data_IF_009141272808
#
_entry.id   IF_009141272808
#
_cell.length_a   1.000
_cell.length_b   1.000
_cell.length_c   1.000
_cell.angle_alpha   90.00
_cell.angle_beta   90.00
_cell.angle_gamma   90.00
#
_symmetry.space_group_name_H-M   'P 1'
#
loop_
_entity.id
_entity.type
_entity.pdbx_description
1 polymer ?
#
# COMPACT_ATOMS: atom_id res chain seq x y z
N UNK A 1 60.63 -56.81 31.51
CA UNK A 1 60.66 -55.33 31.94
C UNK A 1 59.77 -54.20 30.81
N UNK A 2 59.26 -52.71 31.35
CA UNK A 2 58.33 -52.00 30.79
C UNK A 2 57.31 -52.37 30.47
N UNK A 3 56.44 -51.97 31.73
CA UNK A 3 55.09 -51.29 31.72
C UNK A 3 54.97 -50.12 32.47
N UNK A 4 55.19 -48.81 31.58
CA UNK A 4 54.83 -47.75 32.36
C UNK A 4 54.74 -46.57 31.38
N UNK A 5 53.61 -46.35 30.29
CA UNK A 5 53.42 -44.98 29.23
C UNK A 5 51.93 -45.16 29.47
N UNK A 6 50.99 -45.27 29.95
CA UNK A 6 49.79 -45.37 29.65
C UNK A 6 49.24 -43.99 31.39
N UNK A 7 50.07 -43.60 31.77
CA UNK A 7 49.03 -43.11 33.04
C UNK A 7 49.13 -41.09 32.45
N UNK A 8 50.38 -40.84 31.63
CA UNK A 8 50.90 -39.06 31.81
C UNK A 8 49.80 -38.63 30.58
N UNK A 9 48.71 -39.67 29.61
CA UNK A 9 48.30 -38.95 28.45
C UNK A 9 46.94 -38.45 28.93
N UNK A 10 46.28 -38.88 30.35
CA UNK A 10 45.19 -38.56 31.03
C UNK A 10 45.33 -37.60 31.73
N UNK A 11 46.63 -37.24 32.15
CA UNK A 11 46.41 -36.04 33.27
C UNK A 11 46.65 -34.94 32.36
N UNK A 12 47.47 -35.09 31.43
CA UNK A 12 47.96 -33.28 30.68
C UNK A 12 46.34 -33.08 29.92
N UNK A 13 45.55 -33.50 29.44
CA UNK A 13 44.50 -33.52 29.08
C UNK A 13 43.38 -32.63 29.97
N UNK A 14 43.28 -32.55 31.42
CA UNK A 14 42.79 -32.25 31.99
C UNK A 14 43.64 -30.71 32.34
N UNK A 15 44.87 -30.67 32.32
CA UNK A 15 45.29 -29.32 32.82
C UNK A 15 45.36 -28.40 31.40
N UNK A 16 45.26 -28.61 30.20
CA UNK A 16 45.48 -27.86 29.07
C UNK A 16 44.10 -27.46 28.83
N UNK A 17 43.12 -27.59 29.41
CA UNK A 17 41.69 -27.09 29.00
C UNK A 17 41.56 -26.66 30.54
N UNK A 18 42.21 -25.75 31.19
CA UNK A 18 41.54 -24.78 32.23
C UNK A 18 40.37 -23.94 31.50
N UNK A 19 39.20 -24.27 32.63
CA UNK A 19 37.71 -23.60 32.05
C UNK A 19 37.79 -22.60 30.98
N UNK A 20 37.51 -23.31 30.26
CA UNK A 20 36.18 -22.84 29.13
C UNK A 20 34.79 -22.61 30.53
N UNK A 21 34.64 -21.43 30.86
CA UNK A 21 33.05 -21.26 31.88
C UNK A 21 32.44 -22.31 31.30
N UNK A 22 32.16 -23.18 31.69
CA UNK A 22 30.46 -24.05 31.48
C UNK A 22 29.74 -22.92 32.28
N UNK A 23 29.13 -22.20 31.31
CA UNK A 23 28.32 -21.01 31.24
C UNK A 23 27.12 -22.13 31.64
N UNK A 24 26.81 -21.90 32.33
CA UNK A 24 25.56 -22.84 33.14
C UNK A 24 24.27 -22.10 32.34
N UNK A 25 23.28 -23.59 32.01
CA UNK A 25 21.90 -22.87 31.03
C UNK A 25 21.34 -21.56 32.01
N UNK A 26 21.53 -21.41 33.29
CA UNK A 26 21.27 -19.86 33.84
C UNK A 26 21.83 -18.45 33.23
N UNK A 27 23.13 -18.89 33.16
CA UNK A 27 23.47 -17.74 32.84
C UNK A 27 23.46 -17.57 30.95
N UNK A 28 23.18 -18.26 30.26
CA UNK A 28 23.17 -17.95 28.90
C UNK A 28 21.23 -17.81 29.10
N UNK A 29 20.73 -18.51 29.91
CA UNK A 29 19.17 -17.55 29.65
C UNK A 29 19.15 -16.70 30.31
N UNK A 30 19.92 -16.39 31.18
CA UNK A 30 19.89 -14.66 32.00
C UNK A 30 20.50 -13.73 30.48
N UNK A 31 21.49 -14.04 30.30
CA UNK A 31 21.85 -13.40 28.93
C UNK A 31 21.04 -13.19 27.43
N UNK A 32 20.00 -14.05 27.41
CA UNK A 32 19.13 -13.97 26.09
C UNK A 32 17.96 -13.72 26.56
N UNK A 33 17.55 -13.95 27.62
CA UNK A 33 16.23 -12.50 28.31
C UNK A 33 16.66 -11.71 28.39
N UNK A 34 17.69 -10.76 28.80
CA UNK A 34 18.28 -9.64 28.76
C UNK A 34 18.43 -8.65 27.42
N UNK A 35 19.22 -9.73 26.40
CA UNK A 35 19.37 -8.94 25.20
C UNK A 35 17.78 -9.39 24.26
N UNK A 36 17.08 -10.13 24.67
CA UNK A 36 15.84 -10.80 24.23
C UNK A 36 14.71 -9.61 24.57
N UNK A 37 14.63 -9.37 26.02
CA UNK A 37 13.77 -8.27 26.25
C UNK A 37 14.77 -6.71 25.90
N UNK A 38 16.33 -6.80 25.35
CA UNK A 38 16.33 -4.96 25.31
C UNK A 38 16.11 -5.21 23.55
N UNK A 39 16.08 -6.32 23.11
CA UNK A 39 15.22 -5.99 21.32
C UNK A 39 14.12 -5.88 21.74
N UNK A 40 13.03 -6.69 21.60
CA UNK A 40 11.82 -6.24 22.32
C UNK A 40 11.18 -4.90 22.38
N UNK A 41 12.08 -3.68 23.61
CA UNK A 41 11.72 -3.00 23.56
C UNK A 41 12.18 -1.82 22.64
N UNK A 42 13.33 -2.22 22.21
CA UNK A 42 13.66 -1.13 21.27
C UNK A 42 12.85 -1.35 19.93
N UNK A 43 12.78 -2.08 19.59
CA UNK A 43 11.65 -2.83 18.36
C UNK A 43 10.54 -1.89 18.99
N UNK A 44 9.93 -1.98 19.52
CA UNK A 44 8.70 -1.56 20.25
C UNK A 44 8.92 0.44 19.98
N UNK A 45 9.20 0.59 20.99
CA UNK A 45 9.62 1.82 20.78
C UNK A 45 10.30 2.62 19.68
N UNK A 46 11.27 2.20 18.59
CA UNK A 46 11.06 2.52 17.51
C UNK A 46 9.77 2.32 16.34
N UNK A 47 9.15 1.15 16.65
CA UNK A 47 7.81 1.28 15.83
C UNK A 47 7.15 2.21 16.60
N UNK A 48 6.60 2.51 17.60
CA UNK A 48 5.97 3.72 18.18
C UNK A 48 6.44 4.98 17.99
N UNK A 49 8.16 5.47 17.81
CA UNK A 49 8.22 6.51 17.12
C UNK A 49 7.72 6.68 15.70
N UNK A 50 8.02 5.50 14.75
CA UNK A 50 7.79 5.93 13.46
C UNK A 50 5.96 6.57 13.60
N UNK A 51 5.19 5.31 14.17
CA UNK A 51 3.81 5.60 13.89
C UNK A 51 3.88 7.24 14.90
N UNK A 52 4.29 7.49 15.60
CA UNK A 52 3.95 9.14 16.33
C UNK A 52 4.48 10.11 15.00
N UNK A 53 5.47 9.77 14.01
CA UNK A 53 6.29 10.17 13.46
C UNK A 53 5.63 10.30 12.20
N UNK A 54 4.12 10.09 11.61
CA UNK A 54 3.43 9.67 10.37
C UNK A 54 3.75 8.74 9.63
N UNK A 55 5.15 7.82 10.31
CA UNK A 55 5.46 6.95 9.06
C UNK A 55 4.91 6.46 8.18
N UNK A 56 3.46 6.24 8.58
CA UNK A 56 2.31 5.32 8.12
C UNK A 56 2.20 5.74 6.47
N UNK A 57 1.65 5.09 5.72
CA UNK A 57 0.89 5.31 4.37
C UNK A 57 -0.17 6.61 4.30
N UNK A 58 -0.23 7.29 4.10
CA UNK A 58 -1.53 8.45 3.55
C UNK A 58 -2.07 8.70 2.26
N UNK A 59 -3.02 8.22 2.04
CA UNK A 59 -3.57 8.62 0.06
C UNK A 59 -3.40 10.28 0.93
N UNK A 60 -3.24 10.45 -0.85
CA UNK A 60 -3.00 12.10 -1.63
C UNK A 60 -4.49 12.83 -1.15
N UNK A 61 -4.30 13.92 -0.83
CA UNK A 61 -5.25 15.10 -0.64
C UNK A 61 -5.45 15.69 -1.69
N UNK A 62 -6.68 15.42 -2.45
CA UNK A 62 -7.37 16.01 -3.56
C UNK A 62 -8.20 16.97 -3.15
N UNK A 63 -8.20 17.90 -4.46
CA UNK A 63 -9.11 19.19 -4.53
C UNK A 63 -10.39 18.50 -5.80
N UNK A 64 -11.28 19.27 -5.75
CA UNK A 64 -11.99 19.31 -6.55
C UNK A 64 -11.31 19.03 -8.07
N UNK A 65 -10.62 19.94 -8.19
CA UNK A 65 -10.03 20.18 -9.58
C UNK A 65 -8.93 19.24 -9.91
N UNK A 66 -8.48 18.95 -8.89
CA UNK A 66 -7.22 17.56 -9.07
C UNK A 66 -8.15 16.14 -9.27
N UNK A 67 -9.28 16.23 -8.66
CA UNK A 67 -10.07 15.32 -9.25
C UNK A 67 -11.06 14.96 -10.74
N UNK A 68 -11.12 16.45 -11.01
CA UNK A 68 -11.46 16.65 -12.40
C UNK A 68 -10.69 16.37 -13.41
N UNK A 69 -10.59 15.40 -14.40
CA UNK A 69 -9.90 14.93 -15.46
C UNK A 69 -10.25 13.57 -16.05
N UNK A 70 -9.36 12.76 -16.83
CA UNK A 70 -9.64 11.90 -17.19
C UNK A 70 -8.67 10.10 -16.21
N UNK A 71 -9.47 9.36 -15.97
CA UNK A 71 -9.16 8.05 -15.62
C UNK A 71 -8.96 6.86 -16.29
N UNK A 72 -8.33 5.96 -16.07
CA UNK A 72 -8.39 4.91 -17.01
C UNK A 72 -8.03 3.64 -16.30
N UNK A 73 -8.21 2.26 -16.67
CA UNK A 73 -8.18 1.38 -15.44
C UNK A 73 -7.12 0.86 -16.87
N UNK A 74 -6.40 1.47 -17.18
CA UNK A 74 -5.55 0.38 -18.77
C UNK A 74 -5.72 -0.50 -19.31
N UNK A 75 -6.82 -1.25 -18.92
CA UNK A 75 -7.39 -1.98 -19.84
C UNK A 75 -8.55 -1.54 -20.64
N UNK A 76 -9.08 -0.38 -20.98
CA UNK A 76 -9.81 0.31 -21.94
C UNK A 76 -11.41 0.86 -21.13
N UNK A 77 -11.13 0.58 -19.71
CA UNK A 77 -12.29 1.28 -19.42
C UNK A 77 -11.49 2.99 -19.29
N UNK A 78 -12.39 3.82 -19.48
CA UNK A 78 -12.21 5.38 -18.99
C UNK A 78 -13.34 6.34 -17.95
N UNK A 79 -12.84 6.29 -17.66
CA UNK A 79 -14.12 7.63 -16.48
C UNK A 79 -13.42 9.31 -17.11
N UNK A 80 -14.08 10.01 -17.57
CA UNK A 80 -14.01 11.46 -17.93
C UNK A 80 -14.77 12.25 -16.82
N UNK A 81 -14.08 13.24 -15.75
CA UNK A 81 -14.84 13.96 -15.31
C UNK A 81 -14.69 15.31 -15.26
N UNK A 82 -15.64 16.21 -15.35
CA UNK A 82 -15.61 17.46 -16.05
C UNK A 82 -15.44 18.24 -14.68
N UNK A 83 -15.07 18.95 -14.82
CA UNK A 83 -15.29 20.20 -13.10
C UNK A 83 -16.04 21.16 -13.34
N UNK A 84 -17.11 21.21 -14.33
CA UNK A 84 -18.63 21.38 -13.92
C UNK A 84 -19.24 20.67 -13.60
N UNK A 85 -19.11 19.25 -13.00
CA UNK A 85 -19.77 18.40 -12.72
C UNK A 85 -20.20 16.87 -13.34
N UNK A 86 -20.17 16.95 -14.58
CA UNK A 86 -20.28 15.86 -15.39
C UNK A 86 -19.23 14.84 -15.54
N UNK A 87 -19.69 13.77 -15.45
CA UNK A 87 -19.17 12.39 -15.61
C UNK A 87 -19.47 11.90 -17.05
N UNK A 88 -18.71 10.86 -17.58
CA UNK A 88 -18.54 10.08 -18.83
C UNK A 88 -17.77 8.25 -19.07
N UNK A 89 -18.80 7.51 -18.27
CA UNK A 89 -18.31 6.69 -18.69
C UNK A 89 -17.84 5.84 -19.82
N UNK A 90 -16.81 4.91 -19.86
CA UNK A 90 -16.80 4.21 -21.37
C UNK A 90 -16.25 2.89 -20.66
N UNK A 91 -17.02 1.35 -20.79
CA UNK A 91 -16.23 0.45 -20.29
C UNK A 91 -15.95 0.58 -18.68
N UNK A 92 -16.16 0.96 -17.91
CA UNK A 92 -15.93 1.32 -16.39
C UNK A 92 -16.59 -0.05 -15.63
N UNK A 93 -15.81 -1.06 -15.34
CA UNK A 93 -15.98 -2.26 -14.25
C UNK A 93 -17.03 -1.73 -13.42
N UNK A 94 -18.50 -2.21 -13.06
CA UNK A 94 -18.75 -2.08 -11.93
C UNK A 94 -19.33 -3.59 -11.06
N UNK A 95 -19.35 -3.53 -9.90
CA UNK A 95 -19.00 -5.04 -9.18
C UNK A 95 -20.59 -5.04 -8.71
N UNK A 96 -20.90 -6.38 -8.47
CA UNK A 96 -22.48 -6.03 -7.23
C UNK A 96 -22.36 -8.04 -7.21
N UNK A 97 -22.77 -8.16 -6.28
CA UNK A 97 -23.12 -9.63 -5.58
C UNK A 97 -24.55 -10.18 -6.41
N UNK A 98 -24.37 -11.36 -6.77
CA UNK A 98 -25.65 -12.37 -7.08
C UNK A 98 -26.25 -12.56 -6.31
N UNK A 99 -27.62 -13.75 -6.01
CA UNK A 99 -28.01 -14.26 -4.84
C UNK A 99 -27.08 -15.77 -4.08
N UNK A 100 -25.83 -15.96 -5.03
CA UNK A 100 -25.27 -16.80 -3.98
C UNK A 100 -23.74 -16.15 -3.56
N UNK A 101 -24.10 -14.91 -3.38
CA UNK A 101 -22.89 -13.98 -3.16
C UNK A 101 -21.51 -14.43 -4.20
N UNK A 102 -21.61 -14.63 -5.42
CA UNK A 102 -20.57 -14.24 -6.40
C UNK A 102 -20.51 -12.86 -7.15
N UNK A 103 -19.28 -12.38 -7.61
CA UNK A 103 -19.09 -11.22 -8.11
C UNK A 103 -19.96 -11.22 -9.61
N UNK A 104 -20.61 -10.66 -9.80
CA UNK A 104 -21.01 -10.06 -11.10
C UNK A 104 -20.55 -9.09 -11.77
N UNK A 105 -19.19 -9.20 -12.93
CA UNK A 105 -18.98 -7.81 -13.13
C UNK A 105 -19.81 -7.39 -14.21
N UNK A 106 -20.23 -5.62 -14.65
CA UNK A 106 -20.61 -5.09 -15.73
C UNK A 106 -19.66 -4.31 -16.61
N UNK A 107 -19.85 -4.05 -17.49
CA UNK A 107 -19.45 -2.46 -18.05
C UNK A 107 -20.27 -1.35 -18.15
N UNK A 108 -20.15 -0.37 -17.75
CA UNK A 108 -21.02 0.56 -17.75
C UNK A 108 -20.48 1.69 -18.71
N UNK A 109 -21.52 2.29 -19.80
CA UNK A 109 -20.94 3.39 -20.82
C UNK A 109 -21.53 4.31 -20.63
N UNK A 110 -21.86 5.32 -20.04
CA UNK A 110 -22.72 6.53 -20.60
C UNK A 110 -22.10 7.75 -19.76
N UNK A 111 -23.15 8.81 -19.99
CA UNK A 111 -22.76 10.19 -19.14
C UNK A 111 -23.35 10.11 -18.08
N UNK A 112 -23.35 11.04 -17.21
CA UNK A 112 -23.84 11.68 -16.14
C UNK A 112 -22.88 12.42 -14.89
N UNK A 113 -23.22 12.72 -13.83
CA UNK A 113 -22.45 13.63 -13.01
C UNK A 113 -21.58 12.67 -11.75
N UNK A 114 -20.88 13.71 -11.24
CA UNK A 114 -20.23 13.37 -9.98
C UNK A 114 -20.60 14.30 -8.98
N UNK A 115 -19.68 13.77 -7.78
CA UNK A 115 -19.50 15.20 -6.93
C UNK A 115 -18.37 14.36 -5.88
N UNK A 116 -17.44 15.61 -5.16
CA UNK A 116 -16.61 14.88 -4.35
C UNK A 116 -16.59 15.27 -3.09
N UNK A 117 -16.60 14.50 -2.38
CA UNK A 117 -16.49 14.73 -0.57
C UNK A 117 -14.91 14.21 -0.35
N UNK A 118 -14.40 15.67 0.14
CA UNK A 118 -12.85 15.57 0.69
C UNK A 118 -13.04 15.00 1.88
N UNK A 119 -14.02 14.70 2.66
CA UNK A 119 -14.67 14.37 4.22
C UNK A 119 -13.20 14.62 5.09
N UNK A 120 -13.46 13.83 6.71
CA UNK A 120 -12.68 14.55 7.62
C UNK A 120 -11.11 14.44 7.26
N UNK A 121 -10.77 13.97 6.52
CA UNK A 121 -9.12 13.76 6.14
C UNK A 121 -8.86 12.45 5.15
N UNK A 122 -7.52 12.21 4.51
CA UNK A 122 -7.26 11.63 3.50
C UNK A 122 -7.68 10.48 3.08
N UNK A 123 -8.49 9.29 4.69
CA UNK A 123 -8.81 7.70 4.21
C UNK A 123 -10.31 8.19 3.76
N UNK A 124 -10.93 9.42 4.10
CA UNK A 124 -12.74 8.98 3.89
C UNK A 124 -13.06 10.27 3.29
N UNK A 125 -11.70 10.35 1.99
CA UNK A 125 -12.12 11.20 0.66
C UNK A 125 -13.35 10.34 -0.42
N UNK A 126 -14.33 10.84 -1.23
CA UNK A 126 -15.01 10.04 -2.14
C UNK A 126 -15.73 10.96 -2.87
N UNK A 127 -15.73 10.01 -4.06
CA UNK A 127 -15.88 10.65 -5.38
C UNK A 127 -17.61 9.71 -5.95
N UNK A 128 -18.71 10.52 -5.83
CA UNK A 128 -19.77 10.00 -5.95
C UNK A 128 -20.04 9.81 -7.52
N UNK A 129 -20.40 8.83 -7.92
CA UNK A 129 -20.42 9.12 -9.53
C UNK A 129 -22.18 8.45 -9.24
N UNK A 130 -23.10 9.15 -10.88
CA UNK A 130 -24.09 9.01 -11.07
C UNK A 130 -24.48 8.84 -12.82
N UNK A 131 -24.38 7.75 -13.29
CA UNK A 131 -24.52 7.54 -14.79
C UNK A 131 -25.51 6.89 -14.79
N UNK A 132 -26.39 7.43 -16.05
CA UNK A 132 -27.32 6.73 -17.01
C UNK A 132 -27.03 5.18 -16.94
N UNK A 133 -28.13 4.49 -16.39
CA UNK A 133 -28.42 2.73 -16.57
C UNK A 133 -27.15 1.87 -15.96
N UNK A 134 -26.58 2.60 -15.15
CA UNK A 134 -24.86 2.47 -14.51
C UNK A 134 -25.36 2.15 -12.87
N UNK A 135 -25.45 0.95 -12.26
CA UNK A 135 -25.05 1.55 -10.67
C UNK A 135 -23.77 1.56 -10.16
N UNK A 136 -23.59 2.47 -10.16
CA UNK A 136 -22.28 2.68 -9.96
C UNK A 136 -21.73 3.06 -8.20
N UNK A 137 -20.39 2.18 -8.10
CA UNK A 137 -20.08 2.14 -6.67
C UNK A 137 -19.45 3.92 -6.48
N UNK A 138 -19.25 4.36 -4.98
CA UNK A 138 -18.59 5.26 -4.07
C UNK A 138 -17.09 5.05 -4.64
N UNK A 139 -16.72 6.19 -5.15
CA UNK A 139 -14.79 5.78 -5.53
C UNK A 139 -14.13 6.27 -4.51
N UNK A 140 -13.07 5.85 -3.69
CA UNK A 140 -12.48 6.16 -2.93
C UNK A 140 -10.79 6.70 -3.32
N UNK A 141 -10.65 7.73 -2.79
CA UNK A 141 -8.68 7.80 -3.01
C UNK A 141 -7.80 6.82 -2.93
N UNK A 142 -6.65 6.79 -4.08
CA UNK A 142 -5.36 5.88 -3.32
C UNK A 142 -3.90 6.56 -4.14
N UNK A 143 -2.99 6.64 -4.05
CA UNK A 143 -1.43 6.38 -4.67
C UNK A 143 -1.08 7.29 -4.18
N UNK A 144 -0.28 8.49 -4.54
CA UNK A 144 0.30 9.29 -4.15
C UNK A 144 0.20 10.87 -4.96
N UNK A 145 0.45 11.81 -4.28
CA UNK A 145 0.13 13.42 -4.11
C UNK A 145 0.48 13.28 -6.13
N UNK A 146 1.59 12.91 -6.74
CA UNK A 146 2.01 12.84 -8.10
C UNK A 146 1.20 11.77 -8.59
N UNK A 147 0.83 10.67 -8.51
CA UNK A 147 -0.06 9.84 -9.03
C UNK A 147 -1.09 8.89 -8.50
N UNK A 148 -1.57 10.20 -8.83
CA UNK A 148 -3.59 9.80 -7.48
C UNK A 148 -4.08 8.46 -8.24
N UNK A 149 -4.67 8.15 -7.50
CA UNK A 149 -5.86 6.54 -8.27
C UNK A 149 -7.04 6.71 -7.66
N UNK A 150 -8.20 6.44 -8.28
CA UNK A 150 -9.08 5.81 -7.40
C UNK A 150 -9.64 4.23 -7.39
N UNK A 151 -10.25 4.13 -6.33
CA UNK A 151 -10.31 2.84 -6.67
C UNK A 151 -11.54 2.33 -6.00
N UNK A 152 -12.82 1.54 -6.27
CA UNK A 152 -13.37 0.61 -5.64
C UNK A 152 -13.16 -1.12 -4.77
N UNK A 153 -13.77 -1.27 -4.00
CA UNK A 153 -13.57 -2.47 -3.84
C UNK A 153 -14.36 -3.76 -4.29
N UNK A 154 -13.90 -5.04 -4.86
CA UNK A 154 -14.32 -5.95 -5.47
C UNK A 154 -14.96 -6.70 -4.75
N UNK A 155 -16.24 -7.35 -5.06
CA UNK A 155 -17.06 -8.41 -3.97
C UNK A 155 -16.81 -8.07 -2.56
N UNK A 156 -16.36 -9.74 -1.69
CA UNK A 156 -16.38 -9.53 -0.72
C UNK A 156 -15.31 -7.98 0.05
N UNK A 157 -15.51 -7.31 0.88
CA UNK A 157 -14.25 -6.89 1.41
C UNK A 157 -13.30 -7.61 1.71
N UNK A 158 -13.25 -8.37 2.42
CA UNK A 158 -12.29 -9.26 3.10
C UNK A 158 -11.44 -9.87 1.94
N UNK A 159 -11.92 -9.97 0.52
CA UNK A 159 -10.69 -10.20 -0.46
C UNK A 159 -9.73 -9.23 -1.25
N UNK A 160 -9.82 -7.96 -0.72
CA UNK A 160 -8.86 -7.02 -0.73
C UNK A 160 -8.81 -6.86 -2.43
N UNK A 161 -9.80 -7.31 -2.62
CA UNK A 161 -9.66 -7.18 -4.77
C UNK A 161 -10.32 -5.70 -4.95
N UNK A 162 -9.06 -5.14 -5.73
CA UNK A 162 -9.26 -3.45 -5.88
C UNK A 162 -9.62 -3.34 -7.55
N UNK A 163 -10.83 -2.75 -8.27
CA UNK A 163 -10.95 -2.43 -9.31
C UNK A 163 -9.87 -0.83 -9.13
N UNK A 164 -9.18 -0.33 -9.97
CA UNK A 164 -8.49 0.87 -9.99
C UNK A 164 -8.21 1.33 -11.09
N UNK A 165 -8.76 3.01 -10.58
CA UNK A 165 -8.64 3.61 -12.44
C UNK A 165 -7.08 4.81 -11.56
N UNK A 166 -6.46 5.07 -12.82
CA UNK A 166 -5.23 5.74 -12.90
C UNK A 166 -5.61 7.09 -13.23
N UNK A 167 -4.83 7.91 -13.08
CA UNK A 167 -4.85 9.67 -13.58
C UNK A 167 -4.49 9.22 -14.93
N UNK A 168 -4.94 9.39 -16.09
CA UNK A 168 -4.38 9.81 -17.00
C UNK A 168 -3.59 11.16 -17.23
N UNK A 169 -2.83 11.67 -17.11
CA UNK A 169 -1.96 12.69 -17.42
C UNK A 169 -1.92 13.01 -18.69
N UNK A 170 -2.70 14.54 -18.95
CA UNK A 170 -3.05 14.66 -20.58
C UNK A 170 -1.17 15.15 -20.68
N UNK A 171 -0.48 14.36 -21.39
CA UNK A 171 1.06 15.14 -21.57
C UNK A 171 0.96 16.64 -22.09
N UNK A 172 1.51 17.40 -21.16
CA UNK A 172 1.40 18.79 -21.63
C UNK A 172 1.89 18.71 -22.78
N UNK A 173 1.19 19.25 -23.76
CA UNK A 173 1.68 19.62 -25.00
C UNK A 173 2.38 21.24 -24.85
N UNK A 174 3.39 20.85 -24.55
CA UNK A 174 4.28 22.26 -25.03
C UNK A 174 3.97 22.65 -26.07
N UNK A 175 3.24 23.53 -26.44
CA UNK A 175 3.01 24.33 -27.87
C UNK A 175 4.57 25.20 -27.68
N UNK A 176 5.33 25.06 -28.28
CA UNK A 176 5.91 25.05 -29.74
C UNK A 176 5.50 26.45 -30.23
N UNK A 177 5.38 27.73 -30.20
CA UNK A 177 4.74 28.94 -30.57
C UNK A 177 5.81 28.97 -32.07
N UNK A 178 5.58 28.97 -32.90
CA UNK A 178 5.79 28.86 -34.29
C UNK A 178 6.77 30.22 -34.41
N UNK A 179 7.94 30.34 -34.65
CA UNK A 179 8.22 32.00 -34.62
C UNK A 179 8.08 33.07 -35.41
N UNK A 180 7.70 33.98 -35.24
CA UNK A 180 7.57 35.48 -36.26
C UNK A 180 8.77 35.68 -36.56
N UNK A 181 8.22 36.04 -38.22
CA UNK A 181 9.41 36.71 -39.20
C UNK A 181 10.01 37.90 -38.57
N UNK A 182 11.33 38.16 -38.93
CA UNK A 182 12.15 39.11 -38.57
C UNK A 182 11.62 39.90 -39.91
N UNK A 183 11.23 40.98 -40.51
CA UNK A 183 11.18 42.25 -41.60
C UNK A 183 12.75 42.72 -41.23
#
# INVERSE_FOLDING_TARGET
>A
MTATFAVTALVARRLLLPDRPRFSGGAMFGWVALYGTLAVVTAITLAGIGLYAGLGYEPPRLSTERVAGTWSDGKGGTLILTSDGKATATRVETFDLDDSFDTVVQKCSGAGTWEYDPGAGPWSQEVDLSVDDCSMDTWSVFGTPEHPKLFVCVGDPDSWDLYILQRRDRGVSFRIAPGQPVS
#
